data_IF_980244340258
#
_entry.id   IF_980244340258
#
_cell.length_a   1.000
_cell.length_b   1.000
_cell.length_c   1.000
_cell.angle_alpha   90.00
_cell.angle_beta   90.00
_cell.angle_gamma   90.00
#
_symmetry.space_group_name_H-M   'P 1'
#
loop_
_entity.id
_entity.type
_entity.pdbx_description
1 polymer ?
#
# COMPACT_ATOMS: atom_id res chain seq x y z
N UNK A 1 -12.58 -34.96 -4.16
CA UNK A 1 -12.11 -34.84 -5.47
C UNK A 1 -12.67 -33.84 -5.50
N UNK A 2 -12.47 -33.10 -6.92
CA UNK A 2 -12.96 -31.98 -7.26
C UNK A 2 -13.37 -32.77 -9.13
N UNK A 3 -14.52 -32.91 -9.05
CA UNK A 3 -14.99 -32.94 -10.66
C UNK A 3 -14.60 -32.33 -11.26
N UNK A 4 -13.35 -32.48 -12.39
CA UNK A 4 -13.12 -32.00 -13.47
C UNK A 4 -13.87 -31.59 -14.40
N UNK A 5 -14.66 -30.70 -14.90
CA UNK A 5 -15.12 -29.63 -15.76
C UNK A 5 -15.06 -30.84 -16.85
N UNK A 6 -16.05 -31.36 -17.95
CA UNK A 6 -15.49 -31.39 -18.92
C UNK A 6 -15.56 -30.88 -20.13
N UNK A 7 -14.49 -30.16 -20.76
CA UNK A 7 -14.09 -29.30 -21.78
C UNK A 7 -15.40 -29.62 -22.49
N UNK A 8 -16.12 -28.44 -23.43
CA UNK A 8 -16.75 -28.58 -24.68
C UNK A 8 -16.23 -28.82 -26.12
N UNK A 9 -16.81 -30.36 -26.45
CA UNK A 9 -16.03 -30.68 -27.50
C UNK A 9 -15.64 -30.08 -28.87
N UNK A 10 -16.43 -29.01 -28.72
CA UNK A 10 -16.31 -27.87 -30.12
C UNK A 10 -14.55 -26.95 -29.84
N UNK A 11 -14.34 -26.89 -28.43
CA UNK A 11 -13.03 -26.28 -27.98
C UNK A 11 -11.83 -27.38 -28.40
N UNK A 12 -11.79 -28.46 -27.90
CA UNK A 12 -10.76 -29.85 -28.40
C UNK A 12 -10.88 -29.49 -29.54
N UNK A 13 -11.75 -29.68 -30.53
CA UNK A 13 -11.91 -30.21 -31.73
C UNK A 13 -11.09 -28.55 -32.46
N UNK A 14 -11.35 -27.75 -32.10
CA UNK A 14 -10.60 -26.06 -32.69
C UNK A 14 -8.86 -26.12 -32.40
N UNK A 15 -9.12 -26.80 -31.05
CA UNK A 15 -7.70 -26.76 -30.09
C UNK A 15 -6.71 -27.52 -31.41
N UNK A 16 -7.43 -28.92 -31.34
CA UNK A 16 -6.74 -30.00 -32.32
C UNK A 16 -6.32 -29.01 -33.77
N UNK A 17 -7.67 -28.89 -34.15
CA UNK A 17 -6.96 -28.43 -35.62
C UNK A 17 -6.03 -26.69 -36.13
N UNK A 18 -5.79 -26.16 -34.88
CA UNK A 18 -5.37 -24.76 -34.45
C UNK A 18 -3.66 -24.76 -34.05
N UNK A 19 -3.59 -26.65 -33.90
CA UNK A 19 -2.60 -26.61 -32.43
C UNK A 19 -2.39 -25.90 -31.20
N UNK A 20 -3.69 -25.44 -30.86
CA UNK A 20 -3.67 -24.60 -29.61
C UNK A 20 -3.88 -25.52 -28.42
N UNK A 21 -3.26 -25.57 -27.87
CA UNK A 21 -3.19 -26.42 -26.15
C UNK A 21 -4.74 -26.22 -25.62
N UNK A 22 -5.10 -26.83 -25.29
CA UNK A 22 -6.46 -26.77 -24.58
C UNK A 22 -6.54 -26.28 -23.16
N UNK A 23 -5.12 -26.33 -22.70
CA UNK A 23 -5.25 -25.43 -21.51
C UNK A 23 -4.93 -23.71 -21.60
N UNK A 24 -4.87 -23.23 -22.32
CA UNK A 24 -4.46 -21.86 -22.42
C UNK A 24 -6.13 -21.20 -22.76
N UNK A 25 -6.46 -20.62 -22.25
CA UNK A 25 -8.07 -20.02 -22.40
C UNK A 25 -7.76 -18.74 -21.92
N UNK A 26 -6.56 -17.79 -22.31
CA UNK A 26 -6.32 -16.61 -22.05
C UNK A 26 -7.65 -15.57 -23.37
N UNK A 27 -7.73 -14.42 -22.74
CA UNK A 27 -9.03 -13.73 -23.56
C UNK A 27 -8.49 -13.78 -25.21
N UNK A 28 -7.45 -13.69 -25.56
CA UNK A 28 -6.84 -13.15 -27.15
C UNK A 28 -6.78 -14.53 -27.70
N UNK A 29 -6.97 -16.18 -27.03
CA UNK A 29 -7.45 -17.49 -27.89
C UNK A 29 -8.80 -17.35 -27.83
N UNK A 30 -9.60 -16.78 -26.63
CA UNK A 30 -10.91 -17.03 -26.55
C UNK A 30 -11.45 -16.14 -27.39
N UNK A 31 -10.77 -15.13 -28.07
CA UNK A 31 -11.27 -13.97 -29.43
C UNK A 31 -11.20 -14.85 -30.45
N UNK A 32 -9.84 -15.36 -30.55
CA UNK A 32 -9.59 -16.18 -32.12
C UNK A 32 -10.66 -17.09 -32.07
N UNK A 33 -10.94 -17.89 -31.01
CA UNK A 33 -12.26 -19.16 -31.36
C UNK A 33 -13.31 -18.59 -31.62
N UNK A 34 -13.91 -17.57 -30.69
CA UNK A 34 -15.24 -16.88 -30.94
C UNK A 34 -14.91 -16.49 -32.82
N UNK A 35 -14.04 -16.02 -33.15
CA UNK A 35 -13.80 -15.61 -34.79
C UNK A 35 -14.45 -16.63 -35.45
N UNK A 36 -13.63 -17.39 -35.54
CA UNK A 36 -13.00 -18.67 -36.46
C UNK A 36 -14.76 -19.83 -36.11
N UNK A 37 -14.69 -20.15 -35.17
CA UNK A 37 -15.69 -21.40 -34.48
C UNK A 37 -16.75 -20.48 -34.39
N UNK A 38 -17.32 -19.37 -34.03
CA UNK A 38 -18.70 -18.81 -33.73
C UNK A 38 -19.12 -19.38 -33.17
N UNK A 39 -19.04 -19.96 -31.58
CA UNK A 39 -19.72 -20.91 -30.75
C UNK A 39 -20.66 -20.02 -30.16
N UNK A 40 -21.77 -20.90 -29.37
CA UNK A 40 -22.60 -20.72 -28.86
C UNK A 40 -22.31 -19.80 -27.68
N UNK A 41 -23.16 -19.08 -27.08
CA UNK A 41 -22.80 -18.68 -26.18
C UNK A 41 -22.30 -19.02 -24.51
N UNK A 42 -23.15 -20.68 -24.30
CA UNK A 42 -23.73 -21.56 -23.48
C UNK A 42 -21.57 -22.06 -23.59
N UNK A 43 -21.33 -22.07 -25.11
CA UNK A 43 -19.93 -22.94 -25.12
C UNK A 43 -19.14 -21.70 -24.57
N UNK A 44 -19.01 -20.63 -24.55
CA UNK A 44 -18.25 -19.73 -24.11
C UNK A 44 -18.23 -19.27 -23.01
N UNK A 45 -19.12 -19.49 -22.22
CA UNK A 45 -19.20 -19.27 -21.12
C UNK A 45 -18.79 -20.64 -20.16
N UNK A 46 -18.93 -22.04 -20.80
CA UNK A 46 -18.17 -22.79 -19.76
C UNK A 46 -16.54 -22.81 -20.19
N UNK A 47 -15.96 -22.22 -21.42
CA UNK A 47 -14.90 -22.59 -21.72
C UNK A 47 -14.21 -21.00 -20.80
N UNK A 48 -14.60 -19.99 -20.30
CA UNK A 48 -14.59 -19.10 -19.46
C UNK A 48 -14.15 -19.40 -18.24
N UNK A 49 -13.09 -19.59 -17.91
CA UNK A 49 -13.08 -19.90 -16.30
C UNK A 49 -14.35 -19.61 -15.19
N UNK A 50 -14.44 -20.07 -14.89
CA UNK A 50 -15.64 -19.40 -13.55
C UNK A 50 -15.13 -18.42 -13.43
N UNK A 51 -15.92 -17.24 -13.38
CA UNK A 51 -15.75 -15.92 -12.65
C UNK A 51 -15.56 -16.08 -11.19
N UNK A 52 -14.29 -16.55 -11.06
CA UNK A 52 -14.41 -16.34 -8.91
C UNK A 52 -14.75 -15.22 -8.87
N UNK A 53 -16.01 -15.38 -8.32
CA UNK A 53 -16.05 -14.36 -7.82
C UNK A 53 -15.38 -14.16 -6.36
N UNK A 54 -14.09 -13.38 -7.08
CA UNK A 54 -12.95 -13.73 -5.66
C UNK A 54 -13.80 -12.74 -4.55
N UNK A 55 -14.18 -13.56 -4.08
CA UNK A 55 -14.85 -13.14 -2.28
C UNK A 55 -13.13 -12.48 -1.92
N UNK A 56 -13.14 -11.25 -1.81
CA UNK A 56 -12.29 -10.77 -1.28
C UNK A 56 -12.43 -10.47 0.58
N UNK A 57 -11.97 -12.05 0.72
CA UNK A 57 -12.63 -12.18 2.47
C UNK A 57 -12.35 -10.75 3.36
N UNK A 58 -11.03 -10.49 2.97
CA UNK A 58 -10.58 -9.30 4.11
C UNK A 58 -11.20 -7.87 3.57
N UNK A 59 -11.93 -7.57 3.08
CA UNK A 59 -12.43 -6.72 2.53
C UNK A 59 -13.86 -6.37 3.17
N UNK A 60 -13.79 -5.67 4.35
CA UNK A 60 -15.45 -5.25 5.09
C UNK A 60 -16.95 -5.38 4.25
N UNK A 61 -17.21 -6.14 5.11
CA UNK A 61 -18.62 -6.44 4.55
C UNK A 61 -19.18 -5.33 4.51
N UNK A 62 -19.22 -3.92 5.05
CA UNK A 62 -20.32 -2.91 4.51
C UNK A 62 -19.77 -2.55 3.46
N UNK A 63 -18.52 -2.51 2.86
CA UNK A 63 -18.02 -1.72 1.73
C UNK A 63 -18.27 -2.57 0.15
N UNK A 64 -18.78 -4.14 0.71
CA UNK A 64 -18.72 -4.52 -0.44
C UNK A 64 -19.32 -4.17 -1.88
N UNK A 65 -20.57 -3.98 -1.27
CA UNK A 65 -21.29 -3.03 -2.49
C UNK A 65 -21.32 -2.19 -3.11
N UNK A 66 -20.59 -0.64 -2.09
CA UNK A 66 -20.46 0.35 -2.77
C UNK A 66 -19.04 0.03 -3.63
N UNK A 67 -19.18 0.16 -4.68
CA UNK A 67 -18.30 0.23 -6.23
C UNK A 67 -16.84 1.40 -5.68
N UNK A 68 -17.52 2.63 -5.05
CA UNK A 68 -16.74 4.15 -4.78
C UNK A 68 -16.12 3.32 -3.62
N UNK A 69 -16.00 2.98 -2.26
CA UNK A 69 -15.76 2.57 -1.42
C UNK A 69 -14.09 2.82 -1.01
N UNK A 70 -13.46 2.30 -2.14
CA UNK A 70 -11.86 2.07 -1.93
C UNK A 70 -11.47 3.65 -2.52
N UNK A 71 -12.27 4.27 -2.94
CA UNK A 71 -11.82 5.87 -3.41
C UNK A 71 -11.90 6.46 -2.01
N UNK A 72 -13.38 6.81 -2.07
CA UNK A 72 -13.98 7.09 -0.41
C UNK A 72 -12.73 7.32 0.77
N UNK A 73 -12.44 5.65 1.27
CA UNK A 73 -11.40 5.62 1.76
C UNK A 73 -10.23 6.05 1.77
N UNK A 74 -9.82 6.20 0.38
CA UNK A 74 -8.55 6.84 0.00
C UNK A 74 -9.07 8.49 0.11
N UNK A 75 -9.70 8.88 -0.07
CA UNK A 75 -10.52 10.38 0.09
C UNK A 75 -9.94 11.15 1.71
N UNK A 76 -10.44 9.89 2.05
CA UNK A 76 -10.84 10.50 3.74
C UNK A 76 -9.24 10.17 4.63
N UNK A 77 -8.69 8.95 4.51
CA UNK A 77 -7.47 8.44 4.71
C UNK A 77 -6.12 10.16 4.46
N UNK A 78 -6.51 10.37 2.37
CA UNK A 78 -5.33 11.40 2.53
C UNK A 78 -5.40 12.90 3.40
N UNK A 79 -6.21 12.71 3.78
CA UNK A 79 -6.50 13.89 5.01
C UNK A 79 -5.54 13.76 6.06
N UNK A 80 -5.58 12.55 6.16
CA UNK A 80 -5.09 12.23 7.70
C UNK A 80 -3.76 11.20 7.30
N UNK A 81 -2.98 11.44 5.91
CA UNK A 81 -1.85 10.91 5.42
C UNK A 81 -0.82 12.22 5.58
N UNK A 82 -1.75 13.27 5.08
CA UNK A 82 -0.73 14.61 4.37
C UNK A 82 -0.91 15.42 5.73
N UNK A 83 -1.93 15.85 6.26
CA UNK A 83 -2.30 16.89 7.57
C UNK A 83 -1.10 16.91 8.41
N UNK A 84 -0.16 18.19 8.41
CA UNK A 84 1.06 18.37 9.20
C UNK A 84 0.68 18.60 10.66
N UNK A 85 -0.30 18.87 10.88
CA UNK A 85 -1.06 19.06 12.27
C UNK A 85 -1.48 17.62 13.02
N UNK A 86 -1.57 16.32 12.38
CA UNK A 86 -1.55 15.20 12.77
C UNK A 86 -0.27 14.51 13.02
N UNK A 87 -0.09 14.55 14.05
CA UNK A 87 1.14 12.59 14.55
C UNK A 87 1.46 12.34 13.39
N UNK A 88 3.25 12.01 13.32
CA UNK A 88 3.39 11.58 12.22
C UNK A 88 3.34 9.89 12.80
N UNK A 89 2.95 9.28 14.10
CA UNK A 89 2.87 8.00 14.09
C UNK A 89 1.79 7.63 13.28
N UNK A 90 0.66 8.41 13.46
CA UNK A 90 -0.72 8.57 12.69
C UNK A 90 -0.79 8.66 11.51
N UNK A 91 0.09 9.48 10.86
CA UNK A 91 0.24 9.73 9.53
C UNK A 91 0.71 8.82 8.51
N UNK A 92 2.03 7.46 9.84
CA UNK A 92 2.24 6.04 9.29
C UNK A 92 1.31 5.19 9.24
N UNK A 93 0.68 5.24 10.27
CA UNK A 93 -0.66 4.29 10.39
C UNK A 93 -1.73 4.24 9.30
N UNK A 94 -1.80 5.28 8.98
CA UNK A 94 -2.95 6.00 7.48
C UNK A 94 -2.05 5.49 6.38
N UNK A 95 -1.29 5.72 5.94
CA UNK A 95 -0.51 5.49 4.95
C UNK A 95 -0.25 3.72 4.78
N UNK A 96 0.35 2.81 5.71
CA UNK A 96 0.03 1.63 5.66
C UNK A 96 -1.40 1.11 5.87
N UNK A 97 -2.23 1.75 6.46
CA UNK A 97 -3.75 1.10 6.15
C UNK A 97 -4.44 1.43 4.91
N UNK A 98 -4.14 2.65 4.39
CA UNK A 98 -4.37 3.21 2.83
C UNK A 98 -3.71 1.55 2.05
N UNK A 99 -2.26 1.63 2.30
CA UNK A 99 -2.16 0.44 1.06
C UNK A 99 -2.67 -0.78 1.47
N UNK A 100 -3.03 -1.50 2.71
CA UNK A 100 -3.65 -2.40 3.05
C UNK A 100 -5.28 -2.46 2.38
N UNK A 101 -5.68 -1.18 2.57
CA UNK A 101 -7.27 -1.29 1.75
C UNK A 101 -7.32 -1.28 0.40
N UNK A 102 -6.22 -1.02 -0.76
CA UNK A 102 -5.70 -0.89 -2.06
C UNK A 102 -5.52 -2.65 -2.11
N UNK A 103 -4.70 -3.39 -1.48
CA UNK A 103 -4.34 -4.58 -1.73
C UNK A 103 -5.35 -5.82 -1.36
N UNK A 104 -6.52 -5.27 -0.10
CA UNK A 104 -7.76 -6.04 0.26
C UNK A 104 -8.85 -5.62 -0.64
N UNK A 105 -9.06 -4.83 -1.56
CA UNK A 105 -10.09 -4.43 -1.95
C UNK A 105 -10.50 -4.85 -3.32
N UNK A 106 -11.90 -5.23 -3.68
CA UNK A 106 -11.75 -5.88 -4.54
C UNK A 106 -11.06 -5.23 -5.70
N UNK A 107 -11.15 -6.36 -6.85
CA UNK A 107 -10.41 -5.39 -8.15
C UNK A 107 -11.81 -4.85 -9.19
N UNK A 108 -12.76 -5.27 -8.47
CA UNK A 108 -14.06 -4.41 -9.21
C UNK A 108 -14.28 -3.04 -8.50
N UNK A 109 -13.23 -2.55 -7.53
CA UNK A 109 -13.11 -1.18 -6.80
C UNK A 109 -12.00 -0.48 -7.34
N UNK A 110 -11.16 -1.19 -8.10
CA UNK A 110 -9.80 -0.27 -8.16
C UNK A 110 -8.81 -1.40 -7.33
N UNK A 111 -9.04 -2.32 -6.40
CA UNK A 111 -7.66 -2.63 -5.10
C UNK A 111 -6.85 -4.23 -6.24
N UNK A 112 -6.65 -5.04 -5.82
CA UNK A 112 -6.07 -6.52 -5.71
C UNK A 112 -6.60 -7.58 -5.46
N UNK A 113 -7.80 -7.59 -4.57
CA UNK A 113 -8.50 -8.83 -3.91
C UNK A 113 -7.59 -9.58 -3.06
N UNK A 114 -6.64 -9.27 -2.83
CA UNK A 114 -5.59 -10.00 -2.16
C UNK A 114 -6.24 -11.01 -0.95
N UNK A 115 -6.01 -12.04 -0.80
CA UNK A 115 -6.29 -12.55 0.55
C UNK A 115 -5.45 -12.68 1.90
N UNK A 116 -5.67 -12.43 2.71
CA UNK A 116 -4.88 -12.69 4.22
C UNK A 116 -3.98 -13.55 4.09
N UNK A 117 -3.94 -14.57 3.78
CA UNK A 117 -2.59 -15.07 3.64
C UNK A 117 -2.12 -15.10 2.03
N UNK A 118 -2.25 -14.67 1.06
CA UNK A 118 -1.50 -13.26 0.28
C UNK A 118 -1.00 -12.34 0.48
N UNK A 119 -1.36 -11.96 1.38
CA UNK A 119 -0.41 -10.79 2.22
C UNK A 119 0.77 -11.08 2.75
N UNK A 120 0.20 -11.66 3.45
CA UNK A 120 1.52 -12.37 4.28
C UNK A 120 2.52 -13.28 4.12
N UNK A 121 2.20 -13.81 2.83
CA UNK A 121 3.06 -14.10 1.96
C UNK A 121 3.63 -13.29 0.56
N UNK A 122 3.36 -11.95 0.76
CA UNK A 122 3.57 -10.99 -0.68
C UNK A 122 4.76 -10.60 -0.13
N UNK A 123 5.89 -11.23 -0.87
CA UNK A 123 6.91 -10.79 -1.33
C UNK A 123 7.14 -9.51 -2.63
N UNK A 124 8.35 -8.84 -2.17
CA UNK A 124 9.07 -7.84 -2.82
C UNK A 124 8.82 -8.04 -5.01
N UNK A 125 8.89 -9.37 -4.76
CA UNK A 125 9.44 -10.08 -6.47
C UNK A 125 7.99 -10.13 -6.98
N UNK A 126 7.11 -10.57 -6.07
CA UNK A 126 5.94 -10.93 -6.38
C UNK A 126 4.62 -9.44 -6.19
N UNK A 127 5.33 -8.92 -5.66
CA UNK A 127 4.41 -6.95 -5.40
C UNK A 127 4.73 -6.41 -6.93
N UNK A 128 5.69 -6.48 -6.82
CA UNK A 128 5.91 -5.66 -8.55
C UNK A 128 5.41 -6.23 -9.70
N UNK A 129 5.40 -7.37 -9.88
CA UNK A 129 4.51 -8.39 -10.92
C UNK A 129 2.80 -7.77 -10.81
N UNK A 130 2.66 -7.09 -9.91
CA UNK A 130 1.12 -6.50 -9.85
C UNK A 130 1.17 -5.41 -9.73
N UNK A 131 2.24 -4.26 -9.74
CA UNK A 131 2.31 -2.71 -9.73
C UNK A 131 1.33 -2.47 -11.24
N UNK A 132 1.81 -2.83 -12.12
CA UNK A 132 0.99 -2.86 -13.71
C UNK A 132 -0.43 -3.00 -13.44
N UNK A 133 -0.91 -3.90 -12.38
CA UNK A 133 -2.49 -3.96 -12.34
C UNK A 133 -3.33 -2.45 -11.44
N UNK A 134 -2.57 -1.48 -11.02
CA UNK A 134 -3.11 -0.93 -10.09
C UNK A 134 -3.74 0.52 -10.94
N UNK A 135 -4.69 0.24 -11.01
CA UNK A 135 -4.78 1.63 -11.47
C UNK A 135 -5.25 2.87 -10.87
N UNK A 136 -4.30 3.66 -11.92
CA UNK A 136 -4.33 5.51 -11.93
C UNK A 136 -5.64 6.01 -11.80
N UNK A 137 -5.81 6.64 -10.92
CA UNK A 137 -6.81 8.31 -10.94
C UNK A 137 -6.46 9.39 -11.19
N UNK A 138 -7.20 10.31 -11.78
CA UNK A 138 -6.81 11.69 -12.08
C UNK A 138 -6.54 12.94 -10.83
N UNK A 139 -6.98 12.02 -9.91
CA UNK A 139 -7.05 12.95 -8.88
C UNK A 139 -6.12 12.28 -7.66
N UNK A 140 -4.84 13.17 -7.04
CA UNK A 140 -3.73 12.15 -6.28
C UNK A 140 -4.35 11.80 -4.88
N UNK A 141 -5.75 12.36 -4.56
CA UNK A 141 -6.15 12.02 -3.30
C UNK A 141 -7.15 10.57 -3.20
N UNK A 142 -7.10 10.15 -4.44
CA UNK A 142 -7.74 9.28 -4.91
C UNK A 142 -7.47 7.98 -5.49
N UNK A 143 -6.18 8.14 -5.65
CA UNK A 143 -5.07 7.17 -6.43
C UNK A 143 -4.51 6.29 -5.52
N UNK A 144 -4.89 5.06 -6.14
CA UNK A 144 -4.46 3.34 -5.44
C UNK A 144 -2.95 3.63 -5.81
N UNK A 145 -2.11 3.79 -7.05
CA UNK A 145 -1.06 3.98 -7.00
C UNK A 145 -0.31 4.87 -6.18
N UNK A 146 -0.82 6.23 -6.15
CA UNK A 146 -0.38 7.06 -4.98
C UNK A 146 -0.41 6.45 -3.71
N UNK A 147 -1.00 5.82 -2.77
CA UNK A 147 -1.25 5.09 -1.72
C UNK A 147 -0.45 4.15 -1.58
N UNK A 148 -0.28 3.25 -2.10
CA UNK A 148 1.04 2.13 -2.62
C UNK A 148 2.26 2.62 -2.95
N UNK A 149 2.28 3.49 -3.66
CA UNK A 149 3.41 4.31 -3.12
C UNK A 149 4.19 5.02 -2.22
N UNK A 150 3.28 5.70 -1.60
CA UNK A 150 3.42 6.41 -0.40
C UNK A 150 4.05 5.44 0.82
N UNK A 151 3.52 4.33 0.67
CA UNK A 151 4.05 3.17 1.46
C UNK A 151 5.06 2.79 1.28
N UNK A 152 5.34 2.35 -0.05
CA UNK A 152 6.69 1.89 -0.15
C UNK A 152 7.95 2.51 -0.24
N UNK A 153 8.10 4.09 0.08
CA UNK A 153 8.90 5.04 -0.05
C UNK A 153 9.51 4.61 1.67
N UNK A 154 8.21 4.99 2.40
CA UNK A 154 8.35 4.34 4.30
C UNK A 154 9.26 3.11 4.06
N UNK A 155 8.92 2.17 3.38
CA UNK A 155 10.18 1.10 3.56
C UNK A 155 11.38 1.12 2.91
N UNK A 156 11.23 1.99 1.80
CA UNK A 156 12.65 2.12 1.30
C UNK A 156 13.11 3.10 2.26
N UNK A 157 12.86 4.35 2.41
CA UNK A 157 14.06 4.56 3.65
C UNK A 157 13.87 4.30 4.90
N UNK A 158 13.26 3.15 5.09
CA UNK A 158 13.81 2.27 6.42
C UNK A 158 14.77 1.47 6.60
N UNK A 159 15.23 0.75 5.35
CA UNK A 159 15.87 -0.22 4.91
C UNK A 159 17.48 0.91 5.39
N UNK A 160 17.56 1.93 4.91
CA UNK A 160 19.14 2.22 4.73
C UNK A 160 18.96 3.43 5.82
N UNK A 161 17.81 4.28 6.44
CA UNK A 161 17.88 5.12 7.60
C UNK A 161 17.86 5.24 8.70
N UNK A 162 18.57 6.06 9.62
CA UNK A 162 18.17 6.37 11.25
C UNK A 162 17.05 6.82 11.53
N UNK A 163 16.44 6.80 12.61
CA UNK A 163 15.18 7.57 12.95
C UNK A 163 15.07 9.08 12.44
N UNK A 164 15.68 10.03 12.09
CA UNK A 164 16.35 11.16 11.48
C UNK A 164 15.73 11.08 9.94
N UNK A 165 16.40 10.56 9.11
CA UNK A 165 16.33 10.19 7.86
C UNK A 165 14.85 9.96 7.15
N UNK A 166 14.12 9.03 7.83
CA UNK A 166 12.57 8.78 8.22
C UNK A 166 11.84 10.44 7.78
N UNK A 167 12.24 10.93 9.31
CA UNK A 167 11.26 11.83 9.31
C UNK A 167 12.07 13.08 8.41
N UNK A 168 12.66 13.24 7.82
CA UNK A 168 13.02 13.70 6.68
C UNK A 168 12.41 13.92 5.11
N UNK A 169 12.37 12.64 5.12
CA UNK A 169 11.64 12.03 3.88
C UNK A 169 10.15 12.33 3.88
N UNK A 170 9.57 12.34 4.51
CA UNK A 170 8.65 12.78 5.11
C UNK A 170 8.04 14.26 5.16
N UNK A 171 8.50 14.59 5.57
CA UNK A 171 8.74 16.29 5.42
C UNK A 171 8.72 16.45 3.86
N UNK A 172 9.69 15.79 3.33
CA UNK A 172 9.70 16.06 1.98
C UNK A 172 8.63 15.23 0.90
N UNK A 173 8.41 14.77 1.28
CA UNK A 173 6.38 14.39 0.61
C UNK A 173 5.62 14.97 0.92
N UNK A 174 6.03 15.75 2.26
CA UNK A 174 4.48 16.64 2.61
C UNK A 174 4.35 18.63 1.92
N UNK A 175 5.89 18.42 1.04
CA UNK A 175 5.75 19.79 0.69
C UNK A 175 6.13 18.88 -0.79
N UNK A 176 5.58 18.38 -1.28
CA UNK A 176 5.47 17.27 -3.05
C UNK A 176 3.90 17.66 -3.20
N UNK A 177 3.44 18.06 -2.73
CA UNK A 177 1.84 18.64 -2.84
C UNK A 177 1.53 19.38 -4.28
N UNK A 178 1.92 19.13 -5.16
CA UNK A 178 2.14 19.58 -6.31
C UNK A 178 2.88 18.53 -7.44
N UNK A 179 2.02 17.95 -8.00
CA UNK A 179 1.57 17.47 -9.36
C UNK A 179 2.39 16.45 -10.37
N UNK A 180 3.58 16.35 -10.15
CA UNK A 180 4.53 15.29 -10.95
C UNK A 180 4.56 13.92 -10.96
N UNK A 181 4.39 13.79 -9.57
CA UNK A 181 4.55 12.22 -8.88
C UNK A 181 3.55 10.97 -9.52
N UNK A 182 2.25 12.10 -9.17
CA UNK A 182 0.93 11.36 -9.51
C UNK A 182 1.01 10.99 -10.63
N UNK A 183 1.86 11.80 -11.66
CA UNK A 183 2.07 11.36 -13.03
C UNK A 183 3.39 11.17 -13.49
N UNK A 184 4.58 10.51 -12.57
CA UNK A 184 5.36 9.82 -12.82
C UNK A 184 5.39 8.65 -12.36
N UNK A 185 6.33 7.79 -13.19
CA UNK A 185 6.89 6.25 -13.04
C UNK A 185 7.17 5.74 -11.26
N UNK A 186 7.54 4.87 -11.23
CA UNK A 186 7.50 3.77 -10.25
C UNK A 186 8.00 4.52 -8.84
N UNK A 187 7.65 4.38 -7.81
CA UNK A 187 8.32 4.90 -6.54
C UNK A 187 10.21 4.44 -7.12
N UNK A 188 10.59 5.20 -5.96
CA UNK A 188 12.69 5.26 -6.46
C UNK A 188 12.25 3.34 -5.69
N UNK A 189 13.65 2.74 -6.37
CA UNK A 189 13.31 1.33 -6.54
C UNK A 189 14.56 0.89 -4.89
N UNK A 190 14.58 1.98 -3.87
CA UNK A 190 15.40 1.28 -2.64
C UNK A 190 14.31 1.04 -1.73
N UNK A 191 13.17 0.55 -2.14
CA UNK A 191 11.63 -0.14 -1.69
C UNK A 191 12.30 -1.25 -2.25
N UNK A 192 12.86 -1.80 -3.17
CA UNK A 192 13.43 -2.99 -3.65
C UNK A 192 14.42 -3.73 -3.69
N UNK A 193 14.95 -3.09 -2.22
CA UNK A 193 16.44 -3.47 -1.39
C UNK A 193 16.03 -4.23 -0.25
N UNK A 194 14.97 -4.85 -0.28
CA UNK A 194 13.75 -5.71 0.32
C UNK A 194 14.05 -7.15 0.62
N UNK A 195 15.73 -7.46 0.35
CA UNK A 195 16.46 -8.73 1.09
C UNK A 195 15.52 -8.93 2.92
N UNK A 196 15.43 -7.36 3.31
CA UNK A 196 15.08 -7.53 5.17
C UNK A 196 13.99 -7.10 5.19
N UNK A 197 12.75 -7.11 4.55
CA UNK A 197 11.57 -7.07 5.31
C UNK A 197 10.43 -8.08 4.66
N UNK A 198 10.35 -8.64 5.92
CA UNK A 198 9.82 -9.97 5.56
C UNK A 198 8.33 -10.27 4.99
N UNK A 199 7.32 -8.67 5.21
CA UNK A 199 6.44 -8.34 4.84
C UNK A 199 6.10 -7.18 4.07
N UNK A 200 5.24 -6.85 3.21
CA UNK A 200 4.69 -5.97 2.62
C UNK A 200 4.37 -4.69 3.88
N UNK A 201 3.59 -5.58 4.64
CA UNK A 201 2.96 -4.69 5.94
C UNK A 201 2.96 -5.27 7.44
N UNK A 202 4.50 -4.49 7.53
CA UNK A 202 5.32 -4.63 8.66
C UNK A 202 4.61 -4.26 9.87
N UNK A 203 5.18 -4.74 11.07
CA UNK A 203 4.05 -4.11 12.17
C UNK A 203 4.80 -2.82 12.58
N UNK A 204 4.58 -2.13 13.36
CA UNK A 204 4.30 -0.90 13.62
C UNK A 204 4.16 -0.64 15.39
N UNK A 205 5.30 0.14 16.06
CA UNK A 205 4.77 0.12 17.29
C UNK A 205 3.88 1.60 17.71
N UNK A 206 3.72 2.08 18.93
CA UNK A 206 3.32 3.18 19.29
C UNK A 206 3.66 4.40 19.01
N UNK A 207 5.25 3.96 18.78
CA UNK A 207 6.32 5.42 18.79
C UNK A 207 6.54 5.48 17.03
N UNK A 208 5.92 4.94 15.98
CA UNK A 208 5.76 4.83 14.62
C UNK A 208 6.75 4.04 13.97
N UNK A 209 7.62 3.19 14.65
CA UNK A 209 8.38 2.62 14.93
C UNK A 209 8.39 1.28 13.84
N UNK A 210 8.79 1.19 12.32
CA UNK A 210 8.23 -0.14 11.55
C UNK A 210 9.83 -1.24 11.79
N UNK A 211 8.76 -2.32 12.11
CA UNK A 211 9.87 -3.53 12.71
C UNK A 211 9.21 -4.46 11.50
N UNK A 212 10.78 -4.79 10.61
CA UNK A 212 10.73 -4.85 9.43
C UNK A 212 10.81 -6.63 9.44
N UNK A 213 11.19 -7.58 10.39
CA UNK A 213 11.25 -8.73 10.84
C UNK A 213 10.05 -9.33 11.59
N UNK A 214 9.30 -8.88 11.36
CA UNK A 214 7.80 -8.94 12.44
C UNK A 214 7.04 -9.47 11.35
N UNK A 215 6.38 -10.37 11.36
CA UNK A 215 4.99 -10.30 10.18
C UNK A 215 3.83 -10.16 10.81
N UNK A 216 3.02 -9.39 9.84
CA UNK A 216 2.08 -8.94 10.73
C UNK A 216 1.03 -9.98 11.59
N UNK A 217 0.89 -10.01 12.88
CA UNK A 217 0.22 -11.20 13.44
C UNK A 217 -1.66 -10.84 12.60
N UNK A 218 -1.97 -11.90 12.77
CA UNK A 218 -3.46 -12.05 12.23
C UNK A 218 -4.62 -11.39 12.81
N UNK A 219 -4.23 -11.10 14.13
CA UNK A 219 -5.27 -9.69 14.61
C UNK A 219 -5.01 -8.37 14.26
N UNK A 220 -3.84 -7.88 13.88
CA UNK A 220 -3.33 -6.75 13.55
C UNK A 220 -4.37 -6.51 12.21
N UNK A 221 -4.85 -7.72 11.07
CA UNK A 221 -5.06 -7.74 9.88
C UNK A 221 -6.44 -7.23 10.26
N UNK A 222 -7.46 -7.99 10.67
CA UNK A 222 -8.59 -7.60 12.07
C UNK A 222 -8.67 -6.01 12.22
N UNK A 223 -7.76 -5.86 13.15
CA UNK A 223 -7.58 -4.20 13.37
C UNK A 223 -7.42 -3.36 12.24
N UNK A 224 -7.03 -3.54 11.16
CA UNK A 224 -6.93 -2.71 9.99
C UNK A 224 -8.05 -3.19 9.41
N UNK A 225 -8.76 -3.79 9.24
CA UNK A 225 -9.99 -4.12 8.50
C UNK A 225 -10.83 -3.13 9.23
N UNK A 226 -11.24 -3.55 10.79
CA UNK A 226 -11.97 -2.67 11.20
C UNK A 226 -11.96 -1.34 11.37
N UNK A 227 -10.85 -0.83 10.81
CA UNK A 227 -10.23 0.74 11.35
C UNK A 227 -10.60 1.15 9.86
N UNK A 228 -10.27 0.37 8.67
CA UNK A 228 -11.15 0.87 7.67
C UNK A 228 -12.82 0.91 7.78
N UNK A 229 -13.40 0.33 7.46
CA UNK A 229 -14.73 0.49 8.72
C UNK A 229 -15.16 1.54 9.07
N UNK A 230 -14.28 1.55 10.43
CA UNK A 230 -14.45 3.09 11.18
C UNK A 230 -14.29 4.26 10.25
N UNK A 231 -12.88 4.42 9.71
CA UNK A 231 -12.90 5.63 8.95
C UNK A 231 -13.91 5.38 7.70
N UNK A 232 -14.24 4.56 6.83
CA UNK A 232 -15.34 4.94 6.19
C UNK A 232 -16.70 5.53 6.85
N UNK A 233 -17.28 4.80 7.80
CA UNK A 233 -18.03 5.10 8.65
C UNK A 233 -18.07 6.72 9.40
N UNK A 234 -17.23 7.05 9.77
CA UNK A 234 -17.14 8.42 10.68
C UNK A 234 -15.55 9.26 9.55
N UNK A 235 -15.89 9.56 8.68
CA UNK A 235 -14.74 10.15 7.46
C UNK A 235 -14.43 11.26 8.15
N UNK A 236 -12.91 11.58 8.15
CA UNK A 236 -13.04 12.83 9.55
C UNK A 236 -13.04 14.14 8.44
N UNK A 237 -13.19 14.83 8.89
CA UNK A 237 -14.25 16.56 8.92
C UNK A 237 -12.70 17.09 7.80
N UNK A 238 -12.77 17.60 6.62
CA UNK A 238 -11.90 18.12 5.96
C UNK A 238 -11.53 19.53 7.03
N UNK A 239 -10.52 19.51 7.60
CA UNK A 239 -9.43 20.23 8.27
C UNK A 239 -9.59 21.27 6.81
N UNK A 240 -9.52 22.50 6.69
CA UNK A 240 -8.50 23.68 5.93
C UNK A 240 -7.71 23.52 6.71
N UNK A 241 -6.61 23.21 5.68
CA UNK A 241 -5.18 22.97 6.30
C UNK A 241 -4.50 24.72 6.47
N UNK A 242 -4.21 25.10 7.20
CA UNK A 242 -3.77 26.62 7.51
C UNK A 242 -2.39 26.80 6.58
N UNK A 243 -2.86 27.48 5.51
CA UNK A 243 -1.45 27.94 4.42
C UNK A 243 -0.36 27.39 4.92
N UNK A 244 0.12 26.68 4.84
CA UNK A 244 1.89 26.91 4.95
C UNK A 244 2.72 28.14 5.80
N UNK A 245 2.47 28.31 6.66
CA UNK A 245 3.76 29.48 6.66
C UNK A 245 4.74 29.82 6.30
N UNK A 246 5.11 30.36 5.46
CA UNK A 246 6.99 30.30 5.02
C UNK A 246 7.33 30.29 5.88
N UNK A 247 8.31 29.20 5.65
CA UNK A 247 9.65 28.60 6.38
C UNK A 247 9.76 29.69 7.34
N UNK A 248 9.54 29.98 8.47
CA UNK A 248 10.43 30.97 9.92
C UNK A 248 12.05 30.27 9.65
N UNK A 249 12.35 31.52 9.24
CA UNK A 249 14.28 31.50 9.40
C UNK A 249 14.50 31.02 10.55
N UNK A 250 15.25 29.39 10.32
CA UNK A 250 16.26 29.00 11.45
C UNK A 250 16.14 30.19 12.72
N UNK A 251 15.77 29.78 13.85
CA UNK A 251 16.09 31.27 14.94
C UNK A 251 17.31 31.17 15.21
N UNK A 252 18.08 32.01 14.58
CA UNK A 252 19.22 32.82 14.68
C UNK A 252 19.46 32.67 16.41
N UNK A 253 20.27 30.96 16.36
CA UNK A 253 21.04 30.71 17.53
C UNK A 253 21.82 31.68 17.58
N UNK A 254 21.48 32.94 18.94
CA UNK A 254 22.81 33.66 19.40
C UNK A 254 24.03 32.82 19.55
N UNK A 255 25.38 33.94 19.87
CA UNK A 255 26.50 32.87 20.68
C UNK A 255 26.22 32.61 21.77
N UNK A 256 25.30 33.26 22.34
CA UNK A 256 24.99 32.54 23.74
C UNK A 256 24.15 31.98 24.38
N UNK A 257 23.05 31.66 23.50
CA UNK A 257 22.34 30.00 23.59
C UNK A 257 23.21 29.02 23.10
N UNK A 258 23.88 29.36 21.97
CA UNK A 258 24.60 28.26 21.26
C UNK A 258 25.86 27.76 22.76
N UNK A 259 26.31 28.63 23.39
CA UNK A 259 27.28 28.63 24.67
C UNK A 259 26.24 27.74 25.58
N UNK A 260 25.11 28.41 25.39
CA UNK A 260 24.25 27.42 26.76
C UNK A 260 23.78 25.93 25.89
N UNK A 261 23.55 26.12 24.90
CA UNK A 261 23.38 24.58 24.48
C UNK A 261 24.65 23.75 23.96
N UNK A 262 25.74 24.20 23.78
CA UNK A 262 26.98 23.51 24.26
C UNK A 262 27.12 22.84 25.75
N UNK A 263 27.32 23.90 26.65
CA UNK A 263 27.62 23.89 28.06
C UNK A 263 26.36 22.59 28.86
N UNK A 264 24.85 22.30 28.10
CA UNK A 264 24.35 21.47 28.67
C UNK A 264 24.26 20.33 28.05
N UNK A 265 25.15 20.25 26.44
CA UNK A 265 25.55 18.83 26.11
C UNK A 265 26.28 18.60 26.84
N UNK A 266 27.32 19.07 26.94
CA UNK A 266 28.88 18.61 27.95
C UNK A 266 28.21 17.92 29.94
N UNK A 267 27.14 18.46 30.15
CA UNK A 267 26.99 18.44 31.49
C UNK A 267 26.04 17.12 30.97
N UNK A 268 24.95 16.95 30.27
CA UNK A 268 24.83 15.39 29.78
C UNK A 268 25.50 14.80 29.40
N UNK A 269 26.33 14.42 28.34
CA UNK A 269 27.46 13.82 28.39
C UNK A 269 28.42 13.12 29.55
N UNK A 270 28.83 14.15 30.19
CA UNK A 270 29.49 13.86 31.51
C UNK A 270 28.58 13.21 32.65
N UNK A 271 27.39 13.32 32.48
CA UNK A 271 26.36 12.71 32.93
C UNK A 271 26.34 11.12 32.75
N UNK A 272 26.33 11.39 31.74
CA UNK A 272 26.08 9.95 30.51
C UNK A 272 27.62 8.88 31.03
N UNK A 273 28.73 9.68 30.77
CA UNK A 273 29.75 9.09 30.71
C UNK A 273 30.15 8.47 32.06
N UNK A 274 29.44 9.23 33.37
CA UNK A 274 30.05 8.52 34.84
C UNK A 274 28.70 7.67 34.73
N UNK A 275 27.93 7.28 34.79
CA UNK A 275 26.71 6.68 34.70
C UNK A 275 27.40 5.27 33.88
N UNK A 276 27.76 5.62 32.84
CA UNK A 276 28.09 4.19 32.28
C UNK A 276 29.52 3.86 33.06
N UNK A 277 30.18 4.41 33.72
CA UNK A 277 31.31 3.93 34.50
C UNK A 277 31.24 3.52 35.40
N UNK A 278 30.06 3.02 35.98
CA UNK A 278 29.31 2.57 37.14
C UNK A 278 28.79 0.95 36.83
N UNK A 279 29.00 0.86 35.31
CA UNK A 279 28.53 -0.62 34.61
C UNK A 279 29.76 -1.48 34.71
N UNK A 280 30.80 -0.61 34.61
CA UNK A 280 32.25 -1.50 34.08
C UNK A 280 32.84 -2.19 35.53
#
# INVERSE_FOLDING_TARGET
>A
MKTAVALPSLWIDWCTVTGTSAAFRDEMTLARFMRQAHPSRSVLAALRPPAVKVRAPAWPTALREDPSALHQLLRAGAHLSWGRSIPWSTRLKTRRLLCAAVLIAPETQGGLGLTRTTIRSLTPHHFEQRLPDLEGSAEQVECVSCAVWAWLDVLGANSDWGRGGIRQLIHQHDQRTNCTRHQSAAPNSAWKDWPNFANLLPAIDRWGWVDPYSSMHPSSLSTLIRQLELLYEAPPKSMEEPLPRPPEAPPKITPDEEAQILARADEINARVAALLREYV
#
